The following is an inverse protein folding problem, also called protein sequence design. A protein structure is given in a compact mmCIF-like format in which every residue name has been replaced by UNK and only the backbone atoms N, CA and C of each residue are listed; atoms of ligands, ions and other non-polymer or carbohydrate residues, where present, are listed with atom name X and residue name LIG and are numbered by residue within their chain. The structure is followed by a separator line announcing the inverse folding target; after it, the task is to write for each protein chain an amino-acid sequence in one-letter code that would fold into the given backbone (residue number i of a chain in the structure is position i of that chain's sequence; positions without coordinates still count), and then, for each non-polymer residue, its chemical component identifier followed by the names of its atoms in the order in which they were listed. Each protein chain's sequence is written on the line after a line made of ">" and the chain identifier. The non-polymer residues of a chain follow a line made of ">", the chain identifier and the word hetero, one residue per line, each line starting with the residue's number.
data_IF_567871365992
#
_entry.id   IF_567871365992
#
_cell.length_a   1.000
_cell.length_b   1.000
_cell.length_c   1.000
_cell.angle_alpha   90.00
_cell.angle_beta   90.00
_cell.angle_gamma   90.00
#
_symmetry.space_group_name_H-M   'P 1'
#
loop_
_entity.id
_entity.type
_entity.pdbx_description
1 polymer ?
#
# COMPACT_ATOMS: atom_id res chain seq x y z
N UNK A 1 0.60 -9.39 15.96
CA UNK A 1 0.10 -9.62 14.85
C UNK A 1 1.56 -9.86 13.93
N UNK A 2 1.31 -10.69 13.19
CA UNK A 2 2.96 -11.14 12.61
C UNK A 2 2.92 -10.26 10.90
N UNK A 3 4.44 -9.92 10.40
CA UNK A 3 4.00 -9.36 9.70
C UNK A 3 3.58 -9.55 8.23
N UNK A 4 3.50 -10.50 7.66
CA UNK A 4 2.01 -11.14 7.46
C UNK A 4 0.59 -10.53 7.58
N UNK A 5 0.09 -10.31 8.93
CA UNK A 5 -0.65 -10.34 9.08
C UNK A 5 -1.10 -8.37 8.62
N UNK A 6 -0.59 -8.07 8.91
CA UNK A 6 -0.18 -6.70 8.60
C UNK A 6 0.05 -6.00 7.18
N UNK A 7 1.04 -6.77 6.30
CA UNK A 7 0.53 -6.41 4.51
C UNK A 7 -0.44 -7.08 4.17
N UNK A 8 -0.93 -8.32 4.73
CA UNK A 8 -2.65 -8.91 4.47
C UNK A 8 -3.73 -7.80 4.77
N UNK A 9 -3.37 -7.49 6.03
CA UNK A 9 -4.20 -6.44 6.25
C UNK A 9 -4.43 -5.14 5.38
N UNK A 10 -3.11 -4.41 4.89
CA UNK A 10 -3.12 -3.54 3.81
C UNK A 10 -3.90 -3.78 2.45
N UNK A 11 -2.98 -5.10 2.19
CA UNK A 11 -4.08 -6.01 0.51
C UNK A 11 -5.01 -5.86 0.97
N UNK A 12 -5.56 -6.50 2.06
CA UNK A 12 -6.88 -6.88 2.57
C UNK A 12 -7.84 -6.03 2.85
N UNK A 13 -7.71 -4.44 3.22
CA UNK A 13 -8.33 -3.64 3.54
C UNK A 13 -8.75 -3.15 1.89
N UNK A 14 -8.00 -3.11 1.27
CA UNK A 14 -8.47 -2.89 -0.32
C UNK A 14 -9.47 -3.62 -0.48
N UNK A 15 -9.28 -4.97 -0.04
CA UNK A 15 -10.69 -5.78 -0.71
C UNK A 15 -11.27 -6.33 0.25
N UNK A 16 -12.06 -5.77 1.18
CA UNK A 16 -12.85 -5.69 2.61
C UNK A 16 -13.38 -4.42 2.21
N UNK A 17 -13.64 -3.44 1.76
CA UNK A 17 -14.44 -2.44 1.90
C UNK A 17 -15.33 -2.57 0.53
N UNK A 18 -15.32 -3.58 0.11
CA UNK A 18 -16.29 -4.01 -0.91
C UNK A 18 -17.77 -4.70 -0.59
N UNK A 19 -17.68 -4.61 0.96
CA UNK A 19 -19.15 -5.25 1.53
C UNK A 19 -19.90 -4.28 1.86
N UNK A 20 -21.10 -3.98 0.78
CA UNK A 20 -22.05 -2.65 1.65
C UNK A 20 -22.95 -3.69 2.66
N UNK A 21 -22.26 -2.60 3.45
CA UNK A 21 -23.43 -2.98 4.79
C UNK A 21 -22.99 -2.49 6.17
N UNK A 22 -22.07 -1.55 6.49
CA UNK A 22 -21.73 -0.94 7.98
C UNK A 22 -21.85 0.94 7.96
N UNK A 23 -22.69 1.44 8.00
CA UNK A 23 -22.82 2.58 8.70
C UNK A 23 -22.10 3.63 8.54
N UNK A 24 -22.48 4.88 8.15
CA UNK A 24 -22.14 6.57 7.70
C UNK A 24 -21.73 6.92 9.25
N UNK A 25 -20.57 7.02 9.12
CA UNK A 25 -20.03 7.89 9.84
C UNK A 25 -18.84 8.63 9.09
N UNK A 26 -19.26 10.15 8.75
CA UNK A 26 -19.04 10.87 7.88
C UNK A 26 -17.41 11.63 8.54
N UNK A 27 -16.48 10.40 8.24
CA UNK A 27 -15.27 11.00 8.06
C UNK A 27 -15.02 12.15 7.33
N UNK A 28 -15.05 13.11 7.32
CA UNK A 28 -14.85 14.59 6.49
C UNK A 28 -12.69 14.51 6.66
N UNK A 29 -12.37 13.82 6.10
CA UNK A 29 -10.91 13.95 5.68
C UNK A 29 -10.56 14.22 4.44
N UNK A 30 -10.81 15.42 4.10
CA UNK A 30 -10.52 16.27 2.52
C UNK A 30 -9.86 17.44 2.34
N UNK A 31 -8.49 17.91 2.93
CA UNK A 31 -7.95 19.26 3.05
C UNK A 31 -6.90 19.16 2.60
N UNK A 32 -6.50 19.76 1.98
CA UNK A 32 -5.04 20.73 1.45
C UNK A 32 -3.68 20.18 2.37
N UNK A 33 -4.08 19.23 3.99
CA UNK A 33 -3.43 19.20 4.95
C UNK A 33 -3.75 17.90 5.56
N UNK A 34 -3.48 16.66 4.68
CA UNK A 34 -3.98 15.49 5.50
C UNK A 34 -2.73 15.39 6.43
N UNK A 35 -2.46 13.86 6.52
CA UNK A 35 -0.98 13.74 7.27
C UNK A 35 0.04 13.10 6.63
N UNK A 36 1.19 13.48 6.73
CA UNK A 36 2.06 12.94 6.00
C UNK A 36 3.42 12.88 6.36
N UNK A 37 3.73 11.76 6.38
CA UNK A 37 5.44 11.06 6.84
C UNK A 37 6.48 12.63 6.89
N UNK A 38 7.09 12.11 7.60
CA UNK A 38 8.60 13.27 7.47
C UNK A 38 9.69 12.34 7.98
N UNK A 39 10.77 13.00 7.76
CA UNK A 39 12.02 12.48 8.14
C UNK A 39 12.73 13.54 8.63
N UNK A 40 13.47 13.15 9.69
CA UNK A 40 14.21 14.73 10.37
C UNK A 40 15.54 14.07 10.79
N UNK A 41 16.81 14.52 10.27
CA UNK A 41 17.83 13.97 10.94
C UNK A 41 18.37 14.60 12.48
N UNK A 42 18.62 13.67 13.35
CA UNK A 42 18.57 14.27 14.87
C UNK A 42 20.37 13.47 15.55
N UNK A 43 20.28 14.53 16.08
CA UNK A 43 21.68 13.56 17.10
C UNK A 43 20.97 13.30 18.36
N UNK A 44 21.01 12.35 18.75
CA UNK A 44 20.42 12.11 20.49
C UNK A 44 21.55 12.64 21.18
N UNK A 45 21.07 13.54 22.23
CA UNK A 45 21.57 14.50 23.50
C UNK A 45 21.25 13.18 24.57
N UNK A 46 20.20 13.02 24.75
CA UNK A 46 19.79 12.29 26.17
C UNK A 46 18.92 11.30 25.91
N UNK A 47 18.78 10.10 26.82
CA UNK A 47 17.54 9.15 26.87
C UNK A 47 16.80 8.40 28.10
N UNK A 48 15.67 8.95 28.21
CA UNK A 48 15.01 8.32 29.22
C UNK A 48 14.17 7.41 28.81
N UNK A 49 14.77 6.09 29.39
CA UNK A 49 14.39 4.78 28.88
C UNK A 49 12.76 4.80 29.71
N UNK A 50 12.49 5.40 31.05
CA UNK A 50 11.08 5.48 31.40
C UNK A 50 10.05 6.14 31.33
N UNK A 51 10.02 7.20 30.40
CA UNK A 51 9.23 7.58 29.80
C UNK A 51 9.15 7.27 28.18
N UNK A 52 10.18 6.65 27.29
CA UNK A 52 10.14 6.10 26.16
C UNK A 52 10.46 7.67 25.49
N UNK A 53 11.61 8.48 25.70
CA UNK A 53 11.78 9.73 25.34
C UNK A 53 13.17 9.85 25.10
N UNK A 54 13.49 10.95 24.19
CA UNK A 54 14.66 11.68 24.25
C UNK A 54 15.03 13.09 23.87
N UNK A 55 16.20 13.59 24.54
CA UNK A 55 16.41 14.69 23.85
C UNK A 55 17.45 14.86 22.72
N UNK A 56 17.03 15.14 21.60
CA UNK A 56 17.55 15.40 19.85
C UNK A 56 17.96 17.18 19.90
N UNK A 57 18.94 17.23 19.23
CA UNK A 57 19.06 17.92 17.98
C UNK A 57 19.12 17.92 17.24
N UNK A 58 18.32 18.68 15.91
CA UNK A 58 18.14 18.66 14.68
C UNK A 58 19.03 19.12 13.93
N UNK A 59 19.51 18.25 12.82
CA UNK A 59 20.82 18.14 12.13
C UNK A 59 20.55 18.69 10.75
N UNK A 60 21.14 19.09 9.85
CA UNK A 60 21.33 19.57 8.67
C UNK A 60 21.06 18.44 7.60
N UNK A 61 20.04 18.58 6.73
CA UNK A 61 19.41 17.92 5.41
C UNK A 61 19.92 17.78 4.39
N UNK A 62 20.38 17.03 3.65
CA UNK A 62 20.95 17.19 2.31
C UNK A 62 19.92 17.80 1.46
N UNK A 63 20.40 18.69 0.83
CA UNK A 63 19.33 19.69 -0.11
C UNK A 63 18.80 19.00 -1.36
N UNK A 64 18.83 17.68 -1.94
CA UNK A 64 18.54 16.72 -3.12
C UNK A 64 18.10 15.52 -2.95
N UNK A 65 17.11 15.74 -1.43
CA UNK A 65 16.08 14.14 -1.66
C UNK A 65 14.95 14.43 -1.81
N UNK A 66 14.21 13.65 -2.47
CA UNK A 66 12.59 13.67 -3.25
C UNK A 66 11.71 13.57 -1.45
N UNK A 67 12.84 13.17 -0.84
CA UNK A 67 11.82 12.53 0.92
C UNK A 67 11.24 13.82 1.09
N UNK A 68 9.95 13.80 1.76
CA UNK A 68 9.62 14.75 2.59
C UNK A 68 10.32 14.81 3.87
N UNK A 69 10.62 16.15 4.75
CA UNK A 69 11.43 16.10 5.85
C UNK A 69 10.68 17.22 6.95
N UNK A 70 10.59 16.84 7.73
CA UNK A 70 9.97 18.25 8.79
C UNK A 70 10.79 19.49 8.52
N UNK A 71 9.92 20.18 9.02
CA UNK A 71 10.56 21.66 8.93
C UNK A 71 10.99 22.40 10.33
N UNK A 72 11.32 21.30 11.51
CA UNK A 72 12.51 21.57 12.15
C UNK A 72 13.71 22.95 11.98
N UNK A 73 13.86 23.46 12.26
CA UNK A 73 15.53 24.34 11.63
C UNK A 73 16.39 23.80 12.41
N UNK A 74 17.24 23.48 11.63
CA UNK A 74 18.76 22.79 11.89
C UNK A 74 19.38 23.54 13.30
N UNK A 75 19.81 22.50 14.35
CA UNK A 75 20.25 23.46 15.51
C UNK A 75 19.36 23.67 16.60
N UNK A 76 17.91 23.04 16.45
CA UNK A 76 16.82 23.04 17.03
C UNK A 76 17.29 22.04 18.15
N UNK A 77 16.53 22.38 19.31
CA UNK A 77 16.43 21.20 20.30
C UNK A 77 15.24 20.82 21.01
N UNK A 78 14.64 19.75 21.35
CA UNK A 78 13.15 19.37 22.03
C UNK A 78 13.75 17.75 21.91
N UNK A 79 12.26 17.58 22.70
CA UNK A 79 12.14 16.15 22.79
C UNK A 79 11.50 15.37 21.63
N UNK A 80 11.63 13.81 21.36
CA UNK A 80 11.19 13.20 20.56
C UNK A 80 10.92 12.01 21.46
N UNK A 81 9.36 12.09 21.06
CA UNK A 81 8.74 10.80 22.03
C UNK A 81 8.68 9.23 20.79
N UNK A 82 9.09 8.30 21.62
CA UNK A 82 8.91 6.63 20.50
C UNK A 82 8.22 6.02 21.73
N UNK A 83 6.81 6.60 22.16
CA UNK A 83 6.54 5.76 22.83
C UNK A 83 5.09 4.90 22.61
N UNK A 84 5.00 5.20 21.22
CA UNK A 84 4.46 4.48 19.90
C UNK A 84 5.40 3.68 19.37
N UNK A 85 6.81 3.96 19.67
CA UNK A 85 7.48 2.38 18.98
C UNK A 85 7.61 1.40 19.81
N UNK A 86 6.97 0.50 18.97
CA UNK A 86 7.07 -0.98 19.58
C UNK A 86 8.37 -1.51 19.38
N UNK A 87 9.11 -2.17 20.58
CA UNK A 87 10.17 -3.02 20.31
C UNK A 87 11.37 -2.84 19.87
N UNK A 88 11.73 -2.15 19.20
CA UNK A 88 13.30 -2.23 18.80
C UNK A 88 13.89 -0.98 19.29
N UNK A 89 13.96 -1.24 21.13
CA UNK A 89 14.93 -0.42 21.74
C UNK A 89 14.94 1.41 20.81
N UNK A 90 15.46 2.13 22.08
CA UNK A 90 15.87 3.34 21.73
C UNK A 90 16.77 3.50 21.24
N UNK A 91 17.58 4.54 20.60
CA UNK A 91 18.41 4.76 20.17
C UNK A 91 19.80 5.46 21.32
N UNK A 92 20.94 5.26 21.30
CA UNK A 92 21.78 5.92 22.42
C UNK A 92 22.34 6.96 21.91
N UNK A 93 22.99 7.36 23.21
CA UNK A 93 22.88 9.11 23.63
C UNK A 93 24.39 9.17 22.56
N UNK A 94 24.31 9.96 21.85
CA UNK A 94 25.42 10.41 20.59
C UNK A 94 25.30 9.47 19.29
N UNK A 95 23.93 9.12 19.24
CA UNK A 95 23.33 8.70 17.75
C UNK A 95 23.50 10.14 16.50
N UNK A 96 23.74 9.72 15.62
CA UNK A 96 23.14 10.37 14.19
C UNK A 96 22.25 9.91 14.04
N UNK A 97 20.56 9.74 13.91
CA UNK A 97 19.80 9.18 13.33
C UNK A 97 18.86 9.78 12.27
N UNK A 98 18.15 9.32 11.44
CA UNK A 98 16.95 9.87 11.10
C UNK A 98 15.89 9.30 11.92
N UNK A 99 14.57 10.32 12.51
CA UNK A 99 13.58 9.82 12.82
C UNK A 99 12.61 10.28 11.89
N UNK A 100 11.71 9.12 11.59
CA UNK A 100 10.16 8.92 10.85
C UNK A 100 9.27 9.28 11.72
N UNK A 101 8.42 10.37 11.17
CA UNK A 101 7.07 10.71 11.56
C UNK A 101 5.60 11.00 10.82
N UNK A 102 4.69 11.16 11.79
CA UNK A 102 3.52 11.68 10.82
C UNK A 102 3.14 12.61 11.22
N UNK A 103 3.10 13.61 10.64
CA UNK A 103 2.29 15.18 11.31
C UNK A 103 2.01 15.49 9.97
N UNK A 104 0.76 16.79 10.63
CA UNK A 104 -0.49 17.73 9.79
C UNK A 104 1.28 19.08 9.18
N UNK A 105 0.69 19.68 8.39
CA UNK A 105 1.78 20.20 8.08
C UNK A 105 1.69 21.55 8.95
N UNK A 106 1.06 22.15 9.70
CA UNK A 106 0.67 22.74 10.21
C UNK A 106 1.40 22.63 12.26
N UNK A 107 1.57 21.79 12.07
CA UNK A 107 2.69 20.84 13.08
C UNK A 107 3.85 20.83 13.54
N UNK A 108 4.23 20.46 12.11
CA UNK A 108 5.57 20.03 11.54
C UNK A 108 7.04 20.64 11.93
N UNK A 109 6.68 21.69 13.09
CA UNK A 109 8.10 22.41 13.76
C UNK A 109 7.74 22.22 15.40
N UNK A 110 6.93 21.75 15.66
CA UNK A 110 6.25 21.83 17.05
C UNK A 110 7.35 20.31 17.93
N UNK A 111 8.00 20.70 18.78
CA UNK A 111 8.27 19.70 19.98
C UNK A 111 6.89 19.41 21.03
N UNK A 112 6.61 17.98 21.05
CA UNK A 112 7.77 16.38 20.90
C UNK A 112 7.93 16.21 19.65
N UNK A 113 8.59 15.41 18.80
CA UNK A 113 8.29 14.63 17.62
C UNK A 113 7.64 13.47 18.13
N UNK A 114 7.27 12.89 17.12
CA UNK A 114 6.13 11.59 17.66
C UNK A 114 6.65 10.99 16.65
N UNK A 115 7.85 10.00 16.89
CA UNK A 115 8.67 8.99 16.29
C UNK A 115 7.93 7.99 16.37
N UNK A 116 7.42 7.53 14.81
CA UNK A 116 6.66 6.06 14.88
C UNK A 116 8.32 5.23 14.48
N UNK A 117 8.86 5.90 14.05
CA UNK A 117 10.36 4.43 13.62
C UNK A 117 11.69 5.42 13.82
N UNK A 118 12.34 4.88 13.75
CA UNK A 118 14.17 5.61 13.48
C UNK A 118 15.22 4.65 13.20
N UNK A 119 16.14 5.15 12.29
CA UNK A 119 17.52 4.70 11.70
C UNK A 119 18.55 5.26 12.18
N UNK A 120 19.65 4.87 12.39
CA UNK A 120 21.05 5.17 11.79
C UNK A 120 21.22 6.05 10.65
N UNK A 121 21.59 6.97 10.49
CA UNK A 121 21.92 8.07 9.29
C UNK A 121 22.56 7.37 8.45
N UNK A 122 24.06 6.91 9.01
CA UNK A 122 24.31 5.86 7.38
C UNK A 122 23.85 4.86 6.54
N UNK A 123 22.85 4.24 7.43
CA UNK A 123 22.23 2.73 6.90
C UNK A 123 21.13 3.27 5.68
N UNK A 124 20.57 4.76 6.72
CA UNK A 124 19.20 5.19 6.06
C UNK A 124 19.47 6.02 4.40
N UNK A 125 20.72 6.39 4.79
CA UNK A 125 21.71 6.93 3.13
C UNK A 125 22.34 6.01 2.36
N UNK A 126 22.73 4.76 3.06
CA UNK A 126 23.13 3.70 2.11
C UNK A 126 21.93 2.77 1.66
N UNK A 127 20.85 3.20 2.07
CA UNK A 127 19.39 2.61 1.28
C UNK A 127 18.93 3.60 0.44
N UNK A 128 19.63 5.20 0.31
CA UNK A 128 18.84 5.99 -0.49
C UNK A 128 19.68 5.47 -2.08
N UNK A 129 20.61 5.66 -2.09
CA UNK A 129 21.56 5.33 -2.93
C UNK A 129 21.27 4.12 -3.91
N UNK A 130 20.27 3.24 -3.32
CA UNK A 130 19.08 2.38 -4.00
C UNK A 130 17.75 1.94 -3.83
N UNK A 131 17.62 3.83 -4.05
CA UNK A 131 15.93 3.87 -3.88
C UNK A 131 15.60 3.84 -5.22
N UNK A 132 14.30 3.41 -5.24
CA UNK A 132 12.80 3.50 -6.48
C UNK A 132 12.37 3.69 -6.20
N UNK A 133 11.51 4.85 -7.10
CA UNK A 133 10.04 5.81 -6.94
C UNK A 133 9.25 4.54 -7.69
N UNK A 134 7.83 4.15 -7.17
CA UNK A 134 6.78 3.29 -8.13
C UNK A 134 5.67 4.35 -7.51
N UNK A 135 5.07 4.53 -8.81
CA UNK A 135 3.83 5.20 -8.90
C UNK A 135 2.48 4.28 -8.93
N UNK A 136 1.41 4.40 -7.93
CA UNK A 136 0.15 3.75 -8.08
C UNK A 136 -0.94 4.71 -8.38
N UNK A 137 -1.01 4.99 -9.79
CA UNK A 137 -1.85 5.95 -10.85
C UNK A 137 -3.53 5.85 -10.13
N UNK A 138 -3.92 7.07 -9.77
CA UNK A 138 -5.26 7.24 -9.36
C UNK A 138 -6.52 6.71 -9.99
N UNK A 139 -6.32 6.19 -11.31
CA UNK A 139 -7.24 5.38 -11.79
C UNK A 139 -6.72 3.76 -10.80
N UNK A 140 -5.89 3.26 -10.27
CA UNK A 140 -5.87 2.48 -9.04
C UNK A 140 -6.28 2.66 -7.98
N UNK A 141 -6.14 3.67 -7.41
CA UNK A 141 -6.67 4.04 -6.16
C UNK A 141 -8.39 3.90 -5.94
N UNK A 142 -8.72 4.86 -6.96
CA UNK A 142 -10.51 4.83 -7.65
C UNK A 142 -10.85 3.24 -7.67
N UNK A 143 -10.49 2.40 -8.33
CA UNK A 143 -10.40 0.76 -8.56
C UNK A 143 -10.54 0.26 -7.20
N UNK A 144 -10.03 0.72 -6.38
CA UNK A 144 -9.81 0.27 -4.71
C UNK A 144 -10.41 0.80 -3.81
N UNK A 145 -11.09 2.01 -4.09
CA UNK A 145 -12.04 2.88 -3.39
C UNK A 145 -11.68 3.57 -2.62
N UNK A 146 -10.20 3.84 -2.62
CA UNK A 146 -8.98 4.58 -2.03
C UNK A 146 -8.51 6.19 -2.11
N UNK A 147 -8.01 6.93 -1.44
CA UNK A 147 -7.47 7.48 -1.92
C UNK A 147 -5.95 7.88 -1.93
N UNK A 148 -4.78 8.87 -1.94
CA UNK A 148 -3.82 9.02 -2.08
C UNK A 148 -3.02 9.15 -0.45
N UNK A 149 -3.98 10.12 0.24
CA UNK A 149 -4.23 10.55 1.37
C UNK A 149 -3.94 9.29 2.24
N UNK A 150 -4.92 8.41 2.44
CA UNK A 150 -5.86 7.13 3.04
C UNK A 150 -4.04 6.53 2.82
N UNK A 151 -3.87 6.06 2.02
CA UNK A 151 -2.56 5.62 1.85
C UNK A 151 -0.76 5.22 2.29
N UNK A 152 -1.15 7.23 2.21
CA UNK A 152 -0.29 7.74 2.80
C UNK A 152 -0.21 7.28 4.15
N UNK A 153 -1.19 7.55 4.82
CA UNK A 153 -1.15 7.07 6.68
C UNK A 153 -0.70 5.98 6.68
N UNK A 154 -1.51 4.93 5.91
CA UNK A 154 -1.28 3.29 5.74
C UNK A 154 0.08 3.16 5.67
N UNK A 155 0.66 3.76 4.85
CA UNK A 155 2.42 3.41 4.36
C UNK A 155 3.33 3.74 5.87
N UNK A 156 2.82 5.19 6.28
CA UNK A 156 3.13 5.85 7.64
C UNK A 156 3.64 5.00 8.63
N UNK A 157 2.24 4.27 8.89
CA UNK A 157 2.19 3.14 10.04
C UNK A 157 3.27 2.03 9.52
N UNK A 158 3.87 1.78 8.70
CA UNK A 158 4.78 0.33 8.00
C UNK A 158 6.06 0.96 7.22
N UNK A 159 6.87 1.90 7.85
CA UNK A 159 8.05 2.10 7.20
C UNK A 159 9.02 1.26 7.17
N UNK A 160 8.69 -0.04 7.11
CA UNK A 160 9.77 -1.36 6.78
C UNK A 160 8.88 -1.91 5.39
N UNK A 161 8.05 -1.32 5.20
CA UNK A 161 7.42 -1.81 3.63
C UNK A 161 7.86 -0.76 2.37
N UNK A 162 7.74 0.64 2.81
CA UNK A 162 8.79 1.44 2.14
C UNK A 162 9.59 2.75 2.81
N UNK A 163 10.48 3.42 2.17
CA UNK A 163 11.54 4.50 2.87
C UNK A 163 10.31 5.65 2.67
N UNK A 164 9.42 5.81 2.07
CA UNK A 164 8.35 6.95 2.14
C UNK A 164 7.14 6.80 1.15
N UNK A 165 5.92 7.64 1.34
CA UNK A 165 4.88 7.29 0.68
C UNK A 165 4.35 8.98 0.59
N UNK A 166 3.88 9.20 -0.42
CA UNK A 166 3.52 10.71 -0.86
C UNK A 166 2.51 10.63 -1.88
N UNK A 167 0.96 11.73 -1.26
CA UNK A 167 0.64 12.23 -2.47
C UNK A 167 1.04 13.02 -3.72
N UNK A 168 1.03 12.45 -5.05
CA UNK A 168 1.64 13.65 -5.99
C UNK A 168 0.12 13.80 -6.88
N UNK A 169 -1.13 14.60 -6.45
CA UNK A 169 -2.35 14.88 -7.06
C UNK A 169 -2.99 13.80 -6.37
N UNK A 170 -3.84 13.30 -7.30
CA UNK A 170 -4.66 12.32 -6.86
C UNK A 170 -3.86 11.03 -7.40
N UNK A 171 -2.67 10.82 -7.96
CA UNK A 171 -1.46 9.45 -7.43
C UNK A 171 -0.60 9.48 -6.67
N UNK A 172 -0.41 8.40 -5.95
CA UNK A 172 0.18 7.67 -4.65
C UNK A 172 2.02 7.77 -5.29
N UNK A 173 2.70 8.23 -4.43
CA UNK A 173 4.07 7.91 -4.90
C UNK A 173 4.54 7.29 -3.56
N UNK A 174 5.75 5.97 -4.31
CA UNK A 174 6.26 5.27 -2.86
C UNK A 174 7.53 5.00 -3.17
N UNK A 175 8.55 5.06 -2.41
CA UNK A 175 9.97 4.81 -2.37
C UNK A 175 10.50 4.15 -1.61
N UNK A 176 11.26 3.12 -2.62
CA UNK A 176 11.76 1.71 -1.60
C UNK A 176 12.75 1.50 -1.92
N UNK A 177 13.69 0.74 -0.58
CA UNK A 177 14.55 0.41 -1.28
C UNK A 177 14.45 -0.71 -2.49
N UNK A 178 15.73 -1.76 -3.15
CA UNK A 178 15.44 -2.34 -3.98
C UNK A 178 15.38 -3.26 -2.77
N UNK A 179 15.43 -3.82 -1.67
CA UNK A 179 15.00 -4.66 -0.76
C UNK A 179 13.77 -4.88 -0.68
N UNK A 180 13.59 -3.76 -0.17
CA UNK A 180 11.61 -3.30 0.15
C UNK A 180 10.57 -3.51 -1.26
N UNK A 181 11.34 -3.33 -2.06
CA UNK A 181 10.55 -3.05 -4.00
C UNK A 181 10.62 -4.62 -3.88
N UNK A 182 11.88 -5.33 -3.53
CA UNK A 182 11.75 -6.86 -3.82
C UNK A 182 10.68 -7.68 -3.43
N UNK A 183 10.86 -7.62 -1.66
CA UNK A 183 10.10 -7.90 -0.56
C UNK A 183 8.74 -8.02 -1.30
N UNK A 184 7.94 -6.65 -1.15
CA UNK A 184 6.84 -6.30 -1.46
C UNK A 184 6.40 -6.89 -2.88
N UNK A 185 6.94 -6.59 -3.98
CA UNK A 185 6.75 -7.61 -4.93
C UNK A 185 6.74 -9.25 -4.97
N UNK A 186 7.35 -9.54 -3.77
CA UNK A 186 7.33 -11.28 -3.77
C UNK A 186 5.93 -11.24 -2.57
N UNK A 187 5.71 -10.59 -1.74
CA UNK A 187 4.80 -10.37 -1.43
C UNK A 187 2.93 -10.21 -2.06
N UNK A 188 3.33 -9.52 -3.21
CA UNK A 188 1.86 -9.32 -3.85
C UNK A 188 2.16 -10.63 -4.78
N UNK A 189 3.35 -11.07 -5.45
CA UNK A 189 3.05 -12.06 -6.22
C UNK A 189 2.24 -13.47 -5.57
N UNK A 190 2.98 -13.78 -3.96
CA UNK A 190 2.12 -14.96 -3.20
C UNK A 190 0.99 -14.49 -3.32
N UNK A 191 0.41 -13.81 -2.68
CA UNK A 191 -0.77 -12.93 -2.31
C UNK A 191 -1.50 -13.23 -3.65
N UNK A 192 -1.33 -12.80 -5.02
CA UNK A 192 -2.18 -13.17 -6.28
C UNK A 192 -1.87 -14.97 -6.43
N UNK A 193 -0.98 -15.83 -6.21
CA UNK A 193 -1.01 -16.93 -6.56
C UNK A 193 -1.84 -17.96 -5.03
N UNK A 194 -1.98 -17.00 -3.88
CA UNK A 194 -2.82 -17.89 -3.16
C UNK A 194 -4.33 -17.30 -3.40
N UNK A 195 -4.56 -16.08 -4.07
CA UNK A 195 -5.97 -15.76 -4.39
C UNK A 195 -6.45 -16.52 -5.66
N UNK A 196 -5.47 -16.86 -6.87
CA UNK A 196 -5.45 -17.97 -7.86
C UNK A 196 -5.93 -19.48 -7.41
N UNK A 197 -5.18 -20.29 -6.54
CA UNK A 197 -5.61 -20.59 -5.49
C UNK A 197 -6.64 -21.77 -5.04
N UNK A 198 -7.16 -19.95 -4.05
CA UNK A 198 -8.55 -20.43 -3.46
C UNK A 198 -9.18 -20.20 -4.03
N UNK A 199 -9.29 -19.82 -5.53
CA UNK A 199 -10.47 -19.88 -6.45
C UNK A 199 -10.65 -20.82 -6.89
N UNK A 200 -9.55 -21.51 -7.69
CA UNK A 200 -9.58 -23.15 -7.91
C UNK A 200 -9.99 -24.50 -7.11
N UNK A 201 -10.01 -24.24 -5.83
CA UNK A 201 -10.16 -24.96 -4.50
C UNK A 201 -11.71 -25.11 -4.77
N UNK A 202 -12.47 -24.02 -5.38
CA UNK A 202 -14.07 -24.19 -5.74
C UNK A 202 -14.46 -24.93 -6.51
N UNK A 203 -15.55 -25.60 -6.22
CA UNK A 203 -15.88 -26.65 -7.64
C UNK A 203 -16.58 -25.40 -8.79
N UNK A 204 -16.92 -24.49 -8.16
CA UNK A 204 -17.37 -23.61 -9.46
C UNK A 204 -16.30 -23.01 -10.21
N UNK A 205 -15.11 -23.25 -9.93
CA UNK A 205 -13.91 -22.84 -11.03
C UNK A 205 -13.24 -23.46 -11.52
N UNK A 206 -13.05 -23.99 -12.51
CA UNK A 206 -12.54 -24.95 -13.43
C UNK A 206 -11.11 -24.77 -13.74
N UNK A 207 -10.79 -23.45 -13.87
CA UNK A 207 -9.42 -22.63 -14.09
C UNK A 207 -9.65 -20.84 -13.98
N UNK A 208 -8.35 -21.18 -13.63
CA UNK A 208 -7.78 -19.69 -13.51
C UNK A 208 -6.32 -19.39 -13.86
N UNK A 209 -6.57 -18.61 -15.23
CA UNK A 209 -5.23 -18.35 -16.29
C UNK A 209 -4.79 -17.09 -15.81
N UNK A 210 -3.37 -16.60 -15.31
CA UNK A 210 -3.18 -15.50 -15.12
C UNK A 210 -1.58 -15.18 -16.48
N UNK A 211 -1.67 -14.29 -17.06
CA UNK A 211 -0.82 -14.01 -17.98
C UNK A 211 0.49 -13.25 -17.72
N UNK A 212 1.60 -13.74 -18.02
CA UNK A 212 2.76 -13.67 -17.49
C UNK A 212 3.24 -12.04 -17.42
N UNK A 213 2.95 -11.07 -18.49
CA UNK A 213 2.84 -9.86 -18.15
C UNK A 213 1.54 -9.04 -17.13
N UNK A 214 1.18 -10.10 -16.50
CA UNK A 214 -0.24 -9.70 -15.67
C UNK A 214 -0.92 -8.34 -16.44
N UNK A 215 -1.24 -8.37 -17.77
CA UNK A 215 -2.10 -8.33 -18.17
C UNK A 215 -3.76 -8.62 -18.73
N UNK A 216 -3.66 -10.18 -18.61
CA UNK A 216 -4.71 -10.55 -18.97
C UNK A 216 -5.14 -11.87 -17.77
N UNK A 217 -6.60 -11.65 -17.31
CA UNK A 217 -6.95 -12.77 -16.35
C UNK A 217 -7.94 -13.82 -17.08
N UNK A 218 -8.25 -14.85 -17.41
CA UNK A 218 -9.34 -15.69 -18.02
C UNK A 218 -9.49 -16.88 -16.64
N UNK A 219 -11.07 -16.53 -16.17
CA UNK A 219 -11.34 -17.38 -15.35
C UNK A 219 -12.44 -18.16 -16.39
N UNK A 220 -12.01 -19.53 -16.44
CA UNK A 220 -13.25 -20.92 -16.52
C UNK A 220 -14.37 -21.15 -15.29
N UNK A 221 -15.66 -20.87 -15.12
CA UNK A 221 -16.35 -21.16 -13.96
C UNK A 221 -18.09 -21.40 -14.21
N UNK A 222 -18.39 -22.22 -13.77
CA UNK A 222 -19.66 -22.23 -13.64
C UNK A 222 -20.65 -20.95 -13.19
N UNK A 223 -22.07 -20.84 -13.95
CA UNK A 223 -22.73 -19.38 -13.34
C UNK A 223 -23.12 -19.45 -12.15
N UNK A 224 -23.25 -20.31 -11.00
CA UNK A 224 -22.97 -20.63 -9.63
C UNK A 224 -21.80 -19.84 -8.58
N UNK A 225 -20.83 -19.40 -9.27
CA UNK A 225 -19.60 -18.42 -9.19
C UNK A 225 -20.49 -17.46 -8.53
N UNK A 226 -21.61 -16.76 -9.42
CA UNK A 226 -22.13 -15.71 -8.94
C UNK A 226 -23.02 -15.60 -7.54
N UNK A 227 -23.55 -16.60 -7.01
CA UNK A 227 -24.00 -17.29 -6.03
C UNK A 227 -23.05 -17.18 -4.84
N UNK A 228 -21.66 -16.59 -4.88
CA UNK A 228 -21.06 -16.67 -4.22
C UNK A 228 -20.28 -15.20 -3.78
N UNK A 229 -20.62 -13.91 -3.08
CA UNK A 229 -19.98 -13.36 -3.05
C UNK A 229 -18.50 -12.85 -3.29
N UNK A 230 -17.99 -13.85 -2.13
CA UNK A 230 -16.52 -13.96 -1.83
C UNK A 230 -15.59 -14.50 -2.83
N UNK A 231 -16.03 -15.48 -3.45
CA UNK A 231 -14.99 -15.94 -4.74
C UNK A 231 -15.40 -14.79 -5.71
N UNK A 232 -16.53 -13.80 -6.37
CA UNK A 232 -16.74 -12.89 -7.44
C UNK A 232 -15.66 -11.97 -6.77
N UNK A 233 -15.53 -11.51 -5.59
CA UNK A 233 -15.04 -10.05 -4.90
C UNK A 233 -13.02 -10.80 -5.44
N UNK A 234 -12.87 -12.15 -5.13
CA UNK A 234 -11.57 -12.64 -5.38
C UNK A 234 -11.19 -12.21 -6.63
N UNK A 235 -12.04 -13.30 -7.70
CA UNK A 235 -12.22 -13.31 -9.16
C UNK A 235 -11.93 -11.90 -9.86
N UNK A 236 -12.66 -10.92 -9.45
CA UNK A 236 -13.21 -9.45 -10.38
C UNK A 236 -12.46 -8.39 -9.44
N UNK A 237 -11.92 -8.37 -8.09
CA UNK A 237 -11.57 -7.36 -7.84
C UNK A 237 -10.01 -7.90 -7.22
N UNK A 238 -9.89 -8.99 -6.32
CA UNK A 238 -8.97 -9.27 -5.87
C UNK A 238 -7.22 -9.48 -6.82
N UNK A 239 -7.69 -10.25 -7.48
CA UNK A 239 -6.57 -11.04 -8.12
C UNK A 239 -6.43 -10.02 -9.68
N UNK A 240 -7.17 -9.02 -10.17
CA UNK A 240 -6.90 -8.01 -11.11
C UNK A 240 -6.18 -6.65 -10.57
N UNK A 241 -6.41 -6.61 -9.39
CA UNK A 241 -6.23 -5.42 -8.47
C UNK A 241 -4.55 -5.82 -8.17
N UNK A 242 -4.00 -7.37 -7.74
CA UNK A 242 -2.77 -7.57 -7.74
C UNK A 242 -1.70 -7.37 -8.96
N UNK A 243 -2.63 -7.85 -10.25
CA UNK A 243 -2.04 -8.06 -11.33
C UNK A 243 -1.75 -6.00 -11.68
N UNK A 244 -2.75 -5.29 -11.48
CA UNK A 244 -2.61 -4.47 -11.57
C UNK A 244 -0.88 -3.24 -11.11
N UNK A 245 -1.28 -4.20 -9.87
CA UNK A 245 -0.21 -3.65 -8.57
C UNK A 245 1.09 -4.22 -9.59
N UNK A 246 1.50 -5.47 -10.27
CA UNK A 246 2.81 -5.67 -10.50
C UNK A 246 3.12 -5.37 -11.32
N UNK A 247 2.27 -4.62 -12.51
CA UNK A 247 2.37 -3.99 -13.61
C UNK A 247 2.76 -2.29 -13.22
N UNK A 248 2.23 -1.52 -11.65
CA UNK A 248 2.73 -0.82 -11.19
C UNK A 248 4.10 -1.18 -10.88
N UNK A 249 4.56 -1.43 -10.07
CA UNK A 249 6.02 -2.12 -9.63
C UNK A 249 6.86 -2.68 -10.75
N UNK A 250 6.01 -2.72 -11.85
CA UNK A 250 7.20 -3.09 -13.16
C UNK A 250 7.52 -1.30 -13.95
N UNK A 251 7.04 -0.09 -13.22
CA UNK A 251 6.58 1.08 -13.62
C UNK A 251 6.11 1.22 -14.78
N UNK A 252 4.49 0.64 -15.07
CA UNK A 252 3.52 0.80 -15.74
C UNK A 252 2.92 2.35 -14.76
N UNK A 253 2.51 2.98 -15.70
CA UNK A 253 1.91 4.16 -15.40
C UNK A 253 0.37 4.56 -15.96
N UNK A 254 0.43 3.06 -16.86
CA UNK A 254 -0.81 3.01 -17.11
C UNK A 254 -1.61 1.82 -17.61
N UNK A 255 -2.00 1.01 -16.42
CA UNK A 255 -2.27 -0.30 -16.31
C UNK A 255 -3.45 -0.77 -16.81
N UNK A 256 -3.67 -1.97 -17.13
CA UNK A 256 -4.74 -2.73 -18.12
C UNK A 256 -5.13 -4.23 -17.35
N UNK A 257 -5.95 -4.23 -17.17
CA UNK A 257 -6.22 -6.05 -17.21
C UNK A 257 -7.59 -6.57 -18.04
N UNK A 258 -7.23 -7.26 -18.50
CA UNK A 258 -8.37 -7.78 -19.42
C UNK A 258 -8.72 -9.15 -18.74
N UNK A 259 -9.95 -9.07 -18.57
CA UNK A 259 -10.92 -10.37 -17.63
C UNK A 259 -11.52 -11.06 -18.93
N UNK A 260 -11.26 -11.99 -18.98
CA UNK A 260 -12.44 -12.84 -19.59
C UNK A 260 -12.86 -13.90 -19.13
N UNK A 261 -14.41 -14.28 -19.00
CA UNK A 261 -14.66 -15.33 -18.28
C UNK A 261 -15.72 -16.19 -18.93
N UNK A 262 -15.67 -17.59 -19.04
CA UNK A 262 -15.62 -18.40 -19.76
C UNK A 262 -16.78 -19.84 -18.69
N UNK A 263 -17.48 -20.19 -19.48
CA UNK A 263 -18.34 -20.95 -19.03
C UNK A 263 -17.97 -22.27 -19.33
N UNK A 264 -17.86 -22.81 -18.00
CA UNK A 264 -17.11 -24.12 -17.40
C UNK A 264 -17.40 -25.53 -18.12
N UNK A 265 -18.97 -25.72 -18.85
CA UNK A 265 -19.51 -26.75 -19.45
C UNK A 265 -19.33 -26.76 -20.97
N UNK A 266 -19.70 -25.17 -21.50
CA UNK A 266 -19.84 -25.26 -22.61
C UNK A 266 -18.66 -24.92 -23.19
N UNK A 267 -17.86 -23.92 -22.39
CA UNK A 267 -16.23 -23.37 -23.37
C UNK A 267 -16.61 -22.40 -24.10
N UNK A 268 -17.67 -21.74 -24.01
CA UNK A 268 -17.79 -20.10 -24.55
C UNK A 268 -17.50 -19.29 -23.86
N UNK A 269 -16.76 -18.23 -24.01
CA UNK A 269 -16.88 -16.85 -23.07
C UNK A 269 -18.20 -15.98 -23.10
N UNK A 270 -18.16 -15.85 -22.00
CA UNK A 270 -19.61 -14.91 -21.02
C UNK A 270 -19.43 -13.79 -20.72
N UNK A 271 -18.38 -13.41 -20.91
CA UNK A 271 -17.80 -11.98 -20.49
C UNK A 271 -16.51 -11.65 -20.73
N UNK A 272 -16.56 -10.26 -21.18
CA UNK A 272 -14.94 -9.97 -21.64
C UNK A 272 -14.86 -8.60 -20.59
N UNK A 273 -14.03 -7.93 -20.29
CA UNK A 273 -14.07 -6.46 -19.41
C UNK A 273 -12.73 -6.13 -19.25
N UNK A 274 -12.16 -4.76 -19.42
CA UNK A 274 -10.80 -4.23 -20.02
C UNK A 274 -10.83 -3.11 -18.53
N UNK A 275 -10.24 -3.33 -17.53
CA UNK A 275 -10.09 -2.51 -16.28
C UNK A 275 -8.92 -1.44 -16.75
N UNK A 276 -8.92 -0.09 -15.96
CA UNK A 276 -10.25 0.27 -15.19
C UNK A 276 -10.96 0.77 -16.69
N UNK A 277 -11.19 0.87 -17.63
CA UNK A 277 -11.83 1.30 -18.87
C UNK A 277 -13.32 0.92 -18.53
N UNK A 278 -13.68 0.12 -17.97
CA UNK A 278 -14.89 -0.69 -18.31
C UNK A 278 -15.52 -1.15 -16.30
N UNK A 279 -16.55 -0.96 -16.36
CA UNK A 279 -17.21 -1.90 -15.08
C UNK A 279 -17.03 -3.38 -14.86
N UNK A 280 -16.87 -4.07 -14.66
CA UNK A 280 -16.72 -5.76 -13.99
C UNK A 280 -19.08 -5.74 -14.15
N UNK A 281 -19.72 -6.42 -14.94
CA UNK A 281 -20.86 -6.47 -14.58
C UNK A 281 -20.97 -7.34 -15.17
N UNK A 282 -21.28 -8.83 -14.17
CA UNK A 282 -21.86 -10.37 -14.78
C UNK A 282 -23.23 -10.70 -13.85
N UNK A 283 -24.18 -10.81 -14.97
CA UNK A 283 -25.51 -10.95 -14.25
C UNK A 283 -26.21 -12.58 -15.02
N UNK A 284 -26.60 -13.50 -14.03
CA UNK A 284 -27.23 -14.65 -14.40
C UNK A 284 -27.83 -14.85 -15.48
N UNK A 285 -28.67 -13.71 -16.14
CA UNK A 285 -29.23 -13.51 -17.39
C UNK A 285 -28.31 -13.55 -18.70
N UNK A 286 -27.17 -12.43 -18.36
CA UNK A 286 -26.33 -12.79 -19.44
C UNK A 286 -25.70 -13.76 -19.78
N UNK A 287 -25.08 -14.04 -18.78
CA UNK A 287 -24.63 -15.91 -18.73
C UNK A 287 -25.29 -17.12 -19.67
N UNK A 288 -26.64 -17.06 -19.14
CA UNK A 288 -27.48 -17.81 -19.65
C UNK A 288 -27.66 -17.34 -21.27
N UNK A 289 -27.82 -16.08 -21.73
CA UNK A 289 -27.72 -15.39 -22.97
C UNK A 289 -26.74 -16.01 -24.24
N UNK A 290 -25.47 -16.26 -23.43
CA UNK A 290 -24.48 -16.01 -23.47
C UNK A 290 -24.19 -17.82 -24.42
N UNK A 291 -24.47 -19.04 -23.08
CA UNK A 291 -24.83 -20.30 -23.08
C UNK A 291 -25.36 -20.90 -24.16
N UNK A 292 -26.56 -20.38 -24.29
CA UNK A 292 -27.87 -20.16 -25.22
C UNK A 292 -28.68 -21.17 -24.86
#
# INVERSE_FOLDING_TARGET
>A
MTRREALFALLCAICLAVLPGCSDDELTVGGENGPVSHNERALILSVDEESQTAEVRILERPDDLTLTWGTHPAGAEGTADFSEWGSSGLPEVGDDVILKWIGIPAEESSFPIPVNSWEPTVSFYESLDDAHEVRLPASMLRFFSQTAEELVADFAESPEVALSARADGEDLALTFTGKQLADYRSDVEQSLADYVSSLQDSEDVSAVEVADDHASVAITASPALLDKPLLVGQAFMAVPGMCATLQALDGATDWHVKITVIDAEKNVEVARVTLPDESVTIMAESWAEAVG
#
